data_IF_299939738676
#
_entry.id   IF_299939738676
#
_cell.length_a   1.000
_cell.length_b   1.000
_cell.length_c   1.000
_cell.angle_alpha   90.00
_cell.angle_beta   90.00
_cell.angle_gamma   90.00
#
_symmetry.space_group_name_H-M   'P 1'
#
loop_
_entity.id
_entity.type
_entity.pdbx_description
1 polymer ?
#
# COMPACT_ATOMS: atom_id res chain seq x y z
N UNK A 1 -36.80 -1.14 7.18
CA UNK A 1 -35.92 -1.68 7.96
C UNK A 1 -35.60 -3.06 7.95
N UNK A 2 -34.65 -3.16 7.17
CA UNK A 2 -34.20 -4.89 7.53
C UNK A 2 -33.68 -5.40 8.68
N UNK A 3 -33.88 -7.10 8.51
CA UNK A 3 -33.15 -7.61 9.01
C UNK A 3 -32.03 -7.81 9.23
N UNK A 4 -31.11 -8.48 10.04
CA UNK A 4 -29.70 -8.76 10.05
C UNK A 4 -29.57 -9.95 9.47
N UNK A 5 -30.53 -10.88 9.02
CA UNK A 5 -30.16 -12.13 8.54
C UNK A 5 -30.06 -11.51 6.45
N UNK A 6 -31.32 -10.58 6.24
CA UNK A 6 -31.48 -9.75 5.23
C UNK A 6 -30.28 -9.06 4.77
N UNK A 7 -29.35 -8.37 5.56
CA UNK A 7 -28.48 -7.57 5.47
C UNK A 7 -27.24 -8.92 5.24
N UNK A 8 -27.31 -9.99 5.81
CA UNK A 8 -26.12 -10.78 5.52
C UNK A 8 -26.28 -11.52 4.36
N UNK A 9 -27.75 -11.99 3.72
CA UNK A 9 -27.88 -12.30 2.49
C UNK A 9 -27.27 -11.53 1.39
N UNK A 10 -27.69 -10.02 1.54
CA UNK A 10 -27.41 -9.14 0.37
C UNK A 10 -25.88 -9.09 0.07
N UNK A 11 -25.03 -9.05 1.57
CA UNK A 11 -23.55 -8.94 1.70
C UNK A 11 -23.15 -10.39 0.41
N UNK A 12 -23.73 -11.55 1.18
CA UNK A 12 -23.10 -12.71 0.14
C UNK A 12 -23.59 -12.65 -0.97
N UNK A 13 -24.88 -12.45 -1.50
CA UNK A 13 -24.91 -12.24 -2.34
C UNK A 13 -23.91 -11.27 -3.36
N UNK A 14 -23.62 -10.02 -3.33
CA UNK A 14 -22.87 -9.13 -3.82
C UNK A 14 -21.26 -9.98 -3.32
N UNK A 15 -20.51 -10.78 -3.12
CA UNK A 15 -19.71 -11.16 -2.69
C UNK A 15 -19.46 -12.83 -3.66
N UNK A 16 -20.62 -13.42 -3.66
CA UNK A 16 -20.19 -14.99 -4.08
C UNK A 16 -21.18 -14.90 -5.36
N UNK A 17 -22.15 -14.06 -5.31
CA UNK A 17 -22.89 -13.92 -7.04
C UNK A 17 -22.58 -13.13 -7.85
N UNK A 18 -22.30 -12.14 -7.24
CA UNK A 18 -21.41 -11.24 -8.08
C UNK A 18 -20.06 -10.41 -8.22
N UNK A 19 -19.43 -11.92 -7.70
CA UNK A 19 -17.58 -11.78 -7.55
C UNK A 19 -17.35 -10.50 -7.02
N UNK A 20 -17.51 -9.52 -6.35
CA UNK A 20 -17.04 -8.07 -6.29
C UNK A 20 -16.42 -8.31 -4.79
N UNK A 21 -14.78 -8.05 -5.44
CA UNK A 21 -13.74 -8.04 -4.58
C UNK A 21 -12.91 -6.84 -3.20
N UNK A 22 -13.99 -5.32 -3.68
CA UNK A 22 -13.70 -4.72 -3.22
C UNK A 22 -14.49 -4.22 -2.04
N UNK A 23 -14.33 -4.62 -0.82
CA UNK A 23 -14.75 -4.29 -0.20
C UNK A 23 -15.96 -2.63 0.68
N UNK A 24 -15.21 -1.75 0.39
CA UNK A 24 -15.37 -0.45 0.36
C UNK A 24 -16.15 -0.75 -0.59
N UNK A 25 -16.70 -0.95 -1.60
CA UNK A 25 -17.90 -0.67 -2.53
C UNK A 25 -18.97 -1.83 -2.00
N UNK A 26 -18.36 -2.78 -1.86
CA UNK A 26 -19.49 -3.51 -0.76
C UNK A 26 -20.42 -3.14 -0.14
N UNK A 27 -19.57 -2.18 0.66
CA UNK A 27 -20.66 -1.44 2.13
C UNK A 27 -21.53 -0.90 1.30
N UNK A 28 -20.68 0.49 0.37
CA UNK A 28 -21.40 1.18 0.08
C UNK A 28 -22.78 1.02 -0.57
N UNK A 29 -22.71 -0.44 -1.53
CA UNK A 29 -24.05 -1.01 -2.38
C UNK A 29 -24.30 -1.71 -1.85
N UNK A 30 -23.93 -2.35 -0.20
CA UNK A 30 -25.06 -2.63 0.82
C UNK A 30 -25.93 -1.80 1.06
N UNK A 31 -25.19 -0.55 2.00
CA UNK A 31 -26.23 0.44 1.89
C UNK A 31 -27.45 0.63 0.92
N UNK A 32 -27.01 1.31 -0.20
CA UNK A 32 -27.73 1.26 -1.56
C UNK A 32 -28.91 0.44 -1.42
N UNK A 33 -28.71 -0.77 -1.67
CA UNK A 33 -28.96 -2.03 -1.98
C UNK A 33 -30.13 -2.17 -1.00
N UNK A 34 -29.52 -1.91 0.69
CA UNK A 34 -30.48 -1.69 1.67
C UNK A 34 -32.14 -0.42 1.51
N UNK A 35 -31.67 0.67 1.05
CA UNK A 35 -32.66 1.47 0.90
C UNK A 35 -33.90 0.89 -0.17
N UNK A 36 -33.00 0.45 -1.49
CA UNK A 36 -33.68 -0.12 -2.89
C UNK A 36 -34.95 -1.19 -2.06
N UNK A 37 -34.17 -2.47 -1.60
CA UNK A 37 -35.15 -3.23 -0.99
C UNK A 37 -36.12 -2.96 0.15
N UNK A 38 -35.90 -2.28 0.49
CA UNK A 38 -36.65 -1.78 2.04
C UNK A 38 -37.84 -0.93 1.14
N UNK A 39 -37.93 -0.12 -0.01
CA UNK A 39 -38.84 0.54 -0.64
C UNK A 39 -39.37 -0.75 -1.42
N UNK A 40 -39.20 -1.57 -1.90
CA UNK A 40 -39.69 -2.47 -2.59
C UNK A 40 -40.22 -3.35 -1.83
N UNK A 41 -39.84 -3.90 -0.29
CA UNK A 41 -40.89 -4.53 0.77
C UNK A 41 -41.87 -3.79 1.43
N UNK A 42 -41.97 -1.91 1.33
CA UNK A 42 -42.61 -1.53 1.49
C UNK A 42 -43.96 -1.40 0.81
N UNK A 43 -43.78 -1.47 -0.20
CA UNK A 43 -44.63 -1.92 -1.64
C UNK A 43 -45.49 -3.09 -1.61
N UNK A 44 -44.99 -4.09 -0.84
CA UNK A 44 -45.46 -5.71 -0.18
C UNK A 44 -44.75 -6.58 -1.43
N UNK A 45 -43.43 -6.26 -2.03
CA UNK A 45 -42.91 -7.12 -2.57
C UNK A 45 -42.30 -8.41 -1.69
N UNK A 46 -41.93 -9.47 -2.62
CA UNK A 46 -40.95 -10.82 -1.33
C UNK A 46 -39.40 -10.19 -1.55
N UNK A 47 -38.78 -10.27 -0.43
CA UNK A 47 -37.00 -10.10 -0.26
C UNK A 47 -36.76 -10.25 -1.84
N UNK A 48 -37.04 -11.80 -2.26
CA UNK A 48 -36.08 -11.87 -3.11
C UNK A 48 -36.40 -11.58 -4.41
N UNK A 49 -37.30 -11.15 -4.88
CA UNK A 49 -38.09 -10.22 -5.71
C UNK A 49 -37.66 -9.13 -5.98
N UNK A 50 -37.26 -8.18 -4.48
CA UNK A 50 -36.57 -6.95 -4.15
C UNK A 50 -35.37 -7.19 -4.36
N UNK A 51 -34.66 -8.11 -3.92
CA UNK A 51 -33.18 -8.36 -4.39
C UNK A 51 -33.17 -8.51 -5.99
N UNK A 52 -33.63 -9.00 -6.71
CA UNK A 52 -33.26 -9.54 -8.39
C UNK A 52 -33.62 -8.10 -8.53
N UNK A 53 -34.62 -7.56 -8.13
CA UNK A 53 -34.84 -5.99 -9.18
C UNK A 53 -33.51 -5.09 -8.52
N UNK A 54 -33.31 -5.12 -7.34
CA UNK A 54 -31.94 -4.33 -6.81
C UNK A 54 -31.26 -4.31 -7.84
N UNK A 55 -30.70 -5.97 -7.82
CA UNK A 55 -29.19 -6.43 -8.59
C UNK A 55 -29.53 -5.57 -10.40
N UNK A 56 -30.83 -6.29 -10.96
CA UNK A 56 -31.11 -5.11 -12.07
C UNK A 56 -30.62 -3.98 -12.26
N UNK A 57 -31.41 -3.19 -11.17
CA UNK A 57 -31.07 -1.56 -11.04
C UNK A 57 -29.49 -1.65 -11.37
N UNK A 58 -28.62 -2.04 -10.58
CA UNK A 58 -27.23 -1.65 -10.82
C UNK A 58 -26.67 -2.33 -11.84
N UNK A 59 -27.81 -2.55 -13.01
CA UNK A 59 -26.73 -3.50 -14.26
C UNK A 59 -26.84 -5.07 -14.25
N UNK A 60 -27.03 -5.68 -13.00
CA UNK A 60 -26.37 -7.23 -12.58
C UNK A 60 -25.12 -7.19 -12.34
N UNK A 61 -24.17 -8.30 -12.18
CA UNK A 61 -22.94 -8.52 -12.20
C UNK A 61 -22.23 -7.99 -13.00
N UNK A 62 -22.03 -7.54 -14.59
CA UNK A 62 -21.31 -7.07 -15.32
C UNK A 62 -21.61 -5.49 -14.82
N UNK A 63 -22.70 -4.73 -14.92
CA UNK A 63 -22.74 -3.41 -13.89
C UNK A 63 -21.95 -3.35 -12.65
N UNK A 64 -22.28 -4.22 -11.42
CA UNK A 64 -21.31 -3.92 -10.46
C UNK A 64 -19.99 -4.28 -10.98
N UNK A 65 -19.22 -4.94 -11.51
CA UNK A 65 -17.82 -5.52 -11.90
C UNK A 65 -17.33 -4.48 -12.54
N UNK A 66 -18.06 -3.49 -13.63
CA UNK A 66 -17.97 -1.90 -13.53
C UNK A 66 -17.58 -0.99 -12.42
N UNK A 67 -18.65 -0.90 -11.98
CA UNK A 67 -18.81 0.10 -10.52
C UNK A 67 -16.80 -0.25 -10.38
N UNK A 68 -16.85 -1.87 -9.67
CA UNK A 68 -15.67 -1.87 -8.60
C UNK A 68 -14.58 -1.37 -10.10
N UNK A 69 -14.77 -1.70 -11.19
CA UNK A 69 -13.56 -1.37 -12.18
C UNK A 69 -12.88 0.29 -11.84
N UNK A 70 -14.56 0.68 -12.04
CA UNK A 70 -14.10 2.46 -11.94
C UNK A 70 -14.25 3.29 -10.45
N UNK A 71 -14.12 2.02 -9.78
CA UNK A 71 -14.09 2.83 -7.74
C UNK A 71 -12.31 2.42 -7.42
N UNK A 72 -12.21 1.17 -7.81
CA UNK A 72 -10.60 1.16 -8.08
C UNK A 72 -9.54 1.98 -8.65
N UNK A 73 -9.95 2.38 -9.97
CA UNK A 73 -9.37 3.42 -10.65
C UNK A 73 -8.93 4.66 -10.21
N UNK A 74 -10.59 5.21 -9.82
CA UNK A 74 -10.65 6.40 -9.22
C UNK A 74 -9.60 6.28 -8.17
N UNK A 75 -9.47 5.80 -6.91
CA UNK A 75 -9.18 4.91 -5.53
C UNK A 75 -7.35 5.24 -6.09
N UNK A 76 -7.07 4.59 -6.87
CA UNK A 76 -6.05 4.75 -7.46
C UNK A 76 -5.27 5.77 -7.92
N UNK A 77 -5.96 6.30 -8.55
CA UNK A 77 -5.57 7.71 -9.43
C UNK A 77 -5.57 8.47 -7.96
N UNK A 78 -6.44 8.90 -6.94
CA UNK A 78 -6.01 9.41 -6.11
C UNK A 78 -4.84 9.57 -5.13
N UNK A 79 -4.60 7.87 -5.11
CA UNK A 79 -3.47 7.95 -4.29
C UNK A 79 -2.38 8.32 -5.36
N UNK A 80 -2.07 7.91 -6.47
CA UNK A 80 -0.59 8.57 -7.46
C UNK A 80 -0.95 10.30 -7.18
N UNK A 81 -1.88 10.73 -7.01
CA UNK A 81 -1.92 12.32 -7.10
C UNK A 81 -1.42 12.23 -5.78
N UNK A 82 -1.71 11.80 -4.87
CA UNK A 82 -0.88 12.01 -3.33
C UNK A 82 0.69 11.64 -3.26
N UNK A 83 1.15 10.59 -3.96
CA UNK A 83 2.41 10.60 -4.05
C UNK A 83 3.20 11.33 -4.51
N UNK A 84 2.68 11.81 -5.79
CA UNK A 84 3.48 12.75 -6.89
C UNK A 84 3.74 14.27 -6.16
N UNK A 85 1.99 14.38 -5.52
CA UNK A 85 2.90 15.77 -4.45
C UNK A 85 3.48 15.86 -3.37
N UNK A 86 3.32 14.51 -2.59
CA UNK A 86 4.85 14.48 -2.18
C UNK A 86 6.29 14.68 -2.42
N UNK A 87 5.96 13.44 -3.51
CA UNK A 87 7.24 13.43 -4.48
C UNK A 87 8.02 14.92 -4.90
N UNK A 88 7.08 15.87 -5.35
CA UNK A 88 7.29 17.06 -5.83
C UNK A 88 7.55 17.95 -4.05
N UNK A 89 7.22 18.10 -2.74
CA UNK A 89 7.56 18.14 -2.15
C UNK A 89 9.06 17.96 -1.42
N UNK A 90 9.82 17.04 -1.86
CA UNK A 90 10.82 16.28 -1.82
C UNK A 90 12.26 16.72 -2.67
N UNK A 91 11.59 16.95 -3.88
CA UNK A 91 12.25 17.87 -5.22
C UNK A 91 12.47 19.50 -4.50
N UNK A 92 11.90 20.09 -3.08
CA UNK A 92 12.48 21.22 -2.81
C UNK A 92 13.80 21.79 -2.72
N UNK A 93 14.56 22.44 -3.29
CA UNK A 93 15.99 22.92 -3.39
C UNK A 93 16.55 22.40 -1.51
N UNK A 94 16.21 22.61 -0.39
CA UNK A 94 17.40 22.03 0.67
C UNK A 94 16.78 21.23 0.91
N UNK A 95 15.72 20.00 0.51
CA UNK A 95 15.71 18.81 0.78
C UNK A 95 16.45 17.85 -0.42
N UNK A 96 16.91 18.46 -1.78
CA UNK A 96 18.23 18.06 -2.84
C UNK A 96 19.14 18.05 -2.26
N UNK A 97 19.83 19.48 -1.44
CA UNK A 97 21.19 19.68 -1.02
C UNK A 97 21.01 18.43 -0.26
N UNK A 98 19.83 18.74 0.95
CA UNK A 98 20.45 17.39 1.80
C UNK A 98 20.21 15.44 1.05
N UNK A 99 19.57 15.58 0.16
CA UNK A 99 20.00 14.05 -0.52
C UNK A 99 21.49 13.85 -1.12
N UNK A 100 22.01 15.08 -2.10
CA UNK A 100 22.82 15.44 -2.47
C UNK A 100 24.03 14.71 -1.40
N UNK A 101 23.75 15.42 -0.83
CA UNK A 101 25.16 15.19 0.50
C UNK A 101 25.43 14.26 1.08
N UNK A 102 23.81 13.57 1.27
CA UNK A 102 23.78 12.50 1.74
C UNK A 102 24.55 11.39 1.00
N UNK A 103 23.98 11.38 -0.28
CA UNK A 103 24.72 10.90 -1.64
C UNK A 103 26.16 10.84 -1.37
N UNK A 104 27.00 11.81 -1.39
CA UNK A 104 28.03 12.26 -1.29
C UNK A 104 29.14 11.92 0.01
N UNK A 105 28.63 11.54 0.90
CA UNK A 105 29.28 10.88 2.39
C UNK A 105 28.78 9.54 1.98
N UNK A 106 27.94 9.05 1.51
CA UNK A 106 27.67 7.60 1.50
C UNK A 106 28.89 7.17 0.66
N UNK A 107 29.13 7.66 -0.67
CA UNK A 107 29.85 7.69 -1.68
C UNK A 107 31.46 7.35 -1.23
N UNK A 108 31.50 8.42 -0.29
CA UNK A 108 32.72 8.79 0.17
C UNK A 108 33.00 7.53 1.07
N UNK A 109 32.05 7.19 1.89
CA UNK A 109 32.50 6.25 2.93
C UNK A 109 32.66 4.67 2.22
N UNK A 110 31.86 4.50 1.27
CA UNK A 110 31.78 3.58 0.32
C UNK A 110 32.98 3.16 -0.20
N UNK A 111 33.66 4.03 -0.84
CA UNK A 111 34.90 4.48 -1.65
C UNK A 111 36.34 4.02 -0.92
N UNK A 112 35.90 4.47 0.11
CA UNK A 112 37.51 4.36 1.11
C UNK A 112 37.57 2.90 2.15
N UNK A 113 36.58 1.84 2.06
CA UNK A 113 36.37 1.29 2.68
C UNK A 113 35.93 -0.08 2.11
N UNK A 114 36.61 -0.11 1.22
CA UNK A 114 36.20 -1.32 -0.08
C UNK A 114 36.30 -2.55 -0.08
N UNK A 115 36.79 -3.20 1.09
CA UNK A 115 36.84 -4.67 1.05
C UNK A 115 36.74 -5.54 2.48
N UNK A 116 36.23 -4.88 3.43
CA UNK A 116 35.90 -5.21 4.87
C UNK A 116 34.48 -5.06 5.27
N UNK A 117 34.60 -3.19 4.85
CA UNK A 117 33.23 -2.72 5.61
C UNK A 117 32.45 -2.54 4.69
N UNK A 118 32.45 -3.01 3.22
CA UNK A 118 31.32 -3.04 2.57
C UNK A 118 30.26 -4.31 2.86
N UNK A 119 31.32 -5.75 2.94
CA UNK A 119 30.51 -6.74 3.20
C UNK A 119 29.55 -6.94 4.68
N UNK A 120 30.40 -5.85 5.47
CA UNK A 120 29.66 -5.77 6.77
C UNK A 120 28.78 -4.43 6.90
N UNK A 121 27.91 -3.55 5.74
CA UNK A 121 27.10 -3.29 5.48
C UNK A 121 26.22 -3.52 5.22
N UNK A 122 26.49 -4.52 4.35
CA UNK A 122 25.45 -5.25 3.57
C UNK A 122 24.68 -6.02 4.07
N UNK A 123 25.57 -6.47 5.27
CA UNK A 123 25.05 -7.91 6.00
C UNK A 123 24.46 -6.95 7.26
N UNK A 124 24.71 -5.69 7.33
CA UNK A 124 24.01 -5.05 8.54
C UNK A 124 22.88 -4.28 7.71
N UNK A 125 22.51 -4.15 6.64
CA UNK A 125 21.49 -3.96 5.75
C UNK A 125 20.28 -4.71 5.78
N UNK A 126 21.06 -5.89 5.27
CA UNK A 126 20.18 -7.22 5.44
C UNK A 126 19.73 -7.61 6.37
N UNK A 127 20.31 -7.68 7.79
CA UNK A 127 19.97 -7.73 9.34
C UNK A 127 18.79 -6.72 9.75
N UNK A 128 19.44 -5.60 9.63
CA UNK A 128 18.19 -4.38 9.55
C UNK A 128 16.65 -4.46 8.51
N UNK A 129 16.79 -5.17 7.67
CA UNK A 129 15.85 -5.43 6.53
C UNK A 129 14.87 -6.99 7.63
N UNK A 130 15.63 -7.44 7.83
CA UNK A 130 15.02 -8.87 8.12
C UNK A 130 14.60 -8.80 9.85
N UNK A 131 15.33 -7.76 10.57
CA UNK A 131 15.03 -7.46 11.86
C UNK A 131 13.60 -6.54 12.01
N UNK A 132 13.97 -5.63 11.68
CA UNK A 132 12.96 -4.46 11.06
C UNK A 132 11.87 -4.39 10.36
N UNK A 133 12.45 -4.80 9.09
CA UNK A 133 10.85 -4.52 8.28
C UNK A 133 10.16 -5.65 8.07
N UNK A 134 10.73 -7.35 8.67
CA UNK A 134 10.09 -8.53 9.02
C UNK A 134 8.88 -8.58 9.97
N UNK A 135 8.72 -7.48 11.09
CA UNK A 135 8.05 -8.04 11.86
C UNK A 135 7.09 -5.87 11.83
N UNK A 136 7.44 -5.13 11.16
CA UNK A 136 6.77 -4.19 10.84
C UNK A 136 5.97 -4.35 9.56
N UNK A 137 5.86 -5.14 8.93
CA UNK A 137 5.40 -6.05 7.40
C UNK A 137 4.38 -7.01 7.87
N UNK A 138 4.76 -7.76 8.97
CA UNK A 138 3.78 -8.67 9.48
C UNK A 138 2.63 -8.14 10.69
N UNK A 139 2.13 -7.29 10.22
CA UNK A 139 0.98 -7.01 11.12
C UNK A 139 0.30 -8.21 11.22
N UNK A 140 -0.46 -8.26 12.47
CA UNK A 140 -1.00 -9.68 12.34
C UNK A 140 -2.45 -9.86 11.37
N UNK A 141 -2.21 -10.81 10.12
CA UNK A 141 -2.87 -11.35 9.80
C UNK A 141 -4.03 -12.41 10.80
N UNK A 142 -4.35 -11.70 11.68
CA UNK A 142 -4.72 -12.32 12.68
C UNK A 142 -6.50 -12.32 12.39
N UNK A 143 -6.98 -13.18 11.99
CA UNK A 143 -8.76 -13.88 11.37
C UNK A 143 -9.46 -13.37 12.60
N UNK A 144 -9.11 -11.86 13.46
CA UNK A 144 -10.10 -11.44 14.49
C UNK A 144 -10.31 -10.40 13.74
N UNK A 145 -12.22 -10.39 13.52
CA UNK A 145 -13.21 -10.18 13.09
C UNK A 145 -13.59 -8.55 14.43
N UNK A 146 -12.21 -8.20 14.43
CA UNK A 146 -12.71 -6.91 15.94
C UNK A 146 -13.54 -5.82 14.86
N UNK A 147 -14.51 -5.46 14.31
CA UNK A 147 -15.20 -4.18 14.36
C UNK A 147 -14.91 -3.38 15.51
N UNK A 148 -14.12 -2.64 15.14
CA UNK A 148 -14.12 -1.38 15.75
C UNK A 148 -14.79 -1.04 16.08
N UNK A 149 -15.36 -0.75 17.82
CA UNK A 149 -16.42 0.00 18.65
C UNK A 149 -16.90 1.23 18.30
N UNK A 150 -15.71 1.94 17.86
CA UNK A 150 -15.20 3.40 17.73
C UNK A 150 -15.70 4.27 16.34
N UNK A 151 -15.57 3.06 15.35
CA UNK A 151 -15.74 3.49 14.18
C UNK A 151 -16.57 2.81 13.28
N UNK A 152 -17.67 2.74 12.79
CA UNK A 152 -18.65 1.75 11.71
C UNK A 152 -17.89 0.77 10.62
N UNK A 153 -16.70 1.02 10.80
CA UNK A 153 -16.10 1.19 9.13
C UNK A 153 -14.75 -0.16 8.96
N UNK A 154 -15.26 -1.37 8.53
CA UNK A 154 -15.05 -2.26 9.05
C UNK A 154 -13.39 -2.59 8.95
N UNK A 155 -12.16 -3.52 10.17
CA UNK A 155 -10.82 -3.19 10.05
C UNK A 155 -10.30 -3.60 8.54
N UNK A 156 -11.07 -4.14 7.82
CA UNK A 156 -10.46 -4.82 6.01
C UNK A 156 -9.90 -3.49 5.37
N UNK A 157 -10.77 -2.85 5.58
CA UNK A 157 -10.27 -1.32 4.73
C UNK A 157 -8.55 -0.61 5.25
N UNK A 158 -8.35 -0.80 6.58
CA UNK A 158 -7.24 -0.78 6.86
C UNK A 158 -6.14 -1.73 6.32
N UNK A 159 -6.77 -2.61 5.91
CA UNK A 159 -5.98 -4.12 5.55
C UNK A 159 -6.00 -4.17 4.01
N UNK A 160 -6.19 -3.18 3.20
CA UNK A 160 -6.08 -3.45 1.01
C UNK A 160 -5.39 -2.23 1.31
N UNK A 161 -5.04 -1.06 2.15
CA UNK A 161 -4.41 -0.33 1.99
C UNK A 161 -2.88 -0.37 2.65
N UNK A 162 -2.95 -1.24 3.65
CA UNK A 162 -1.72 -1.46 3.52
C UNK A 162 -1.37 -3.04 3.20
N UNK A 163 -1.52 -3.85 2.42
CA UNK A 163 -1.14 -4.90 1.61
C UNK A 163 -0.37 -4.47 0.39
N UNK A 164 -1.40 -3.11 -0.54
CA UNK A 164 -0.60 -2.97 -1.29
C UNK A 164 0.58 -1.84 -1.33
N UNK A 165 0.54 -1.47 0.33
CA UNK A 165 1.50 -0.34 0.79
C UNK A 165 3.13 -1.56 1.27
N UNK A 166 2.62 -2.94 1.44
CA UNK A 166 3.63 -4.42 2.19
C UNK A 166 4.20 -4.59 0.97
N UNK A 167 3.45 -4.50 -0.49
CA UNK A 167 3.91 -4.63 -2.09
C UNK A 167 5.16 -3.70 -2.30
N UNK A 168 4.13 -2.54 -2.27
CA UNK A 168 5.32 -1.08 -3.07
C UNK A 168 6.63 -1.00 -2.30
N UNK A 169 6.75 -1.57 -0.83
CA UNK A 169 7.72 -1.17 0.27
C UNK A 169 8.89 -2.85 0.03
N UNK A 170 8.24 -4.03 -0.24
CA UNK A 170 8.93 -5.03 -0.19
C UNK A 170 9.81 -5.08 -1.40
N UNK A 171 8.95 -4.48 -2.68
CA UNK A 171 9.08 -4.35 -4.00
C UNK A 171 10.43 -3.20 -4.18
N UNK A 172 10.16 -2.46 -3.65
CA UNK A 172 11.45 -1.14 -3.18
C UNK A 172 12.29 -1.23 -2.60
N UNK A 173 12.63 -2.19 -1.32
CA UNK A 173 13.38 -2.44 -0.63
C UNK A 173 14.19 -3.59 -1.21
N UNK A 174 13.03 -4.67 -1.84
CA UNK A 174 14.06 -5.55 -2.98
C UNK A 174 14.92 -5.23 -3.81
N UNK A 175 14.11 -4.64 -4.07
CA UNK A 175 14.78 -4.27 -6.12
C UNK A 175 16.24 -2.82 -5.29
N UNK A 176 15.57 -2.21 -5.01
CA UNK A 176 16.47 -0.91 -4.59
C UNK A 176 17.66 -1.16 -3.31
N UNK A 177 17.48 -2.21 -1.85
CA UNK A 177 18.40 -2.67 -1.40
C UNK A 177 19.64 -3.40 -2.21
N UNK A 178 18.63 -4.27 -3.08
CA UNK A 178 19.56 -5.64 -3.82
C UNK A 178 20.02 -5.21 -5.00
N UNK A 179 19.69 -4.33 -6.18
CA UNK A 179 20.25 -3.55 -7.17
C UNK A 179 21.74 -2.76 -7.23
N UNK A 180 21.68 -2.36 -6.00
CA UNK A 180 22.78 -1.12 -5.62
C UNK A 180 23.97 -2.47 -5.12
N UNK A 181 23.21 -3.17 -4.31
CA UNK A 181 24.13 -4.60 -3.84
C UNK A 181 24.95 -5.36 -5.08
N UNK A 182 24.14 -5.61 -5.76
CA UNK A 182 24.64 -6.17 -7.44
C UNK A 182 25.63 -5.76 -7.85
N UNK A 183 24.90 -4.47 -8.07
CA UNK A 183 26.20 -3.63 -9.20
C UNK A 183 27.56 -3.31 -8.56
N UNK A 184 27.50 -3.08 -6.95
CA UNK A 184 28.94 -3.26 -6.45
C UNK A 184 29.79 -4.09 -6.70
N UNK A 185 29.02 -5.00 -6.09
CA UNK A 185 29.94 -6.04 -6.69
C UNK A 185 30.52 -6.92 -7.63
N UNK A 186 29.77 -6.07 -8.89
CA UNK A 186 30.29 -6.83 -10.20
C UNK A 186 31.04 -6.44 -10.76
N UNK A 187 31.93 -5.32 -10.52
CA UNK A 187 33.31 -4.70 -11.10
C UNK A 187 34.28 -5.61 -10.09
N UNK A 188 34.14 -6.47 -9.02
CA UNK A 188 34.91 -7.48 -8.26
C UNK A 188 35.17 -9.08 -9.87
N UNK A 189 34.32 -8.65 -10.64
CA UNK A 189 33.87 -10.20 -11.36
C UNK A 189 35.30 -9.62 -12.68
N UNK A 190 34.82 -8.36 -13.34
CA UNK A 190 36.06 -8.03 -13.86
C UNK A 190 36.44 -6.91 -13.34
N UNK A 191 38.47 -7.42 -14.32
CA UNK A 191 39.21 -7.04 -14.25
C UNK A 191 39.51 -5.30 -14.52
N UNK A 192 38.91 -4.74 -14.65
CA UNK A 192 38.97 -3.18 -15.39
C UNK A 192 38.48 -2.22 -13.86
N UNK A 193 39.70 -1.43 -13.30
CA UNK A 193 39.37 -0.56 -12.87
C UNK A 193 38.50 0.89 -12.93
N UNK A 194 38.55 1.00 -14.21
CA UNK A 194 37.90 2.32 -15.05
C UNK A 194 36.22 2.16 -14.81
N UNK A 195 35.69 0.99 -14.27
CA UNK A 195 34.71 0.72 -14.28
C UNK A 195 33.84 0.65 -12.42
N UNK A 196 35.05 0.31 -11.96
CA UNK A 196 34.57 0.20 -10.53
C UNK A 196 34.14 1.36 -10.27
N UNK A 197 34.53 2.60 -10.09
CA UNK A 197 34.21 3.75 -9.36
C UNK A 197 32.71 4.35 -9.95
N UNK A 198 32.78 3.82 -11.29
CA UNK A 198 31.21 4.09 -11.45
C UNK A 198 30.42 3.43 -11.25
N UNK A 199 30.57 1.92 -11.11
CA UNK A 199 29.85 0.94 -10.33
C UNK A 199 29.25 1.11 -8.79
N UNK A 200 30.24 1.86 -7.98
CA UNK A 200 30.07 2.43 -7.05
C UNK A 200 29.28 3.47 -6.32
N UNK A 201 29.75 4.42 -7.53
CA UNK A 201 28.75 5.82 -7.55
C UNK A 201 27.44 5.14 -8.14
N UNK A 202 27.03 4.58 -9.04
CA UNK A 202 25.73 3.83 -9.61
C UNK A 202 24.86 3.46 -8.32
N UNK A 203 25.51 2.75 -7.45
CA UNK A 203 24.94 2.01 -6.45
C UNK A 203 24.51 2.57 -5.32
N UNK A 204 25.63 3.66 -5.04
CA UNK A 204 25.16 4.58 -4.11
C UNK A 204 23.91 5.35 -4.46
N UNK A 205 24.05 6.34 -6.19
CA UNK A 205 22.24 6.81 -6.21
C UNK A 205 21.28 5.74 -6.29
N UNK A 206 21.39 4.60 -6.64
CA UNK A 206 20.20 3.98 -6.34
C UNK A 206 19.91 3.59 -5.16
N UNK A 207 21.14 3.10 -3.97
CA UNK A 207 20.56 3.27 -2.71
C UNK A 207 19.88 4.88 -1.96
N UNK A 208 20.25 5.49 -2.49
CA UNK A 208 19.50 6.76 -1.72
C UNK A 208 18.31 7.03 -2.73
N UNK A 209 18.18 6.80 -3.44
CA UNK A 209 16.87 7.08 -4.57
C UNK A 209 15.77 5.37 -3.73
N UNK A 210 16.50 4.43 -3.79
CA UNK A 210 15.28 3.35 -2.47
C UNK A 210 15.13 3.62 -1.42
N UNK A 211 16.02 4.05 -0.10
CA UNK A 211 15.93 4.95 0.81
C UNK A 211 14.77 6.18 0.81
N UNK A 212 14.70 7.15 -0.35
CA UNK A 212 14.33 8.04 -0.33
C UNK A 212 12.54 7.55 -0.76
N UNK A 213 12.40 6.53 -1.73
CA UNK A 213 11.18 5.74 -1.94
C UNK A 213 10.77 5.24 -0.88
N UNK A 214 11.15 4.50 0.17
CA UNK A 214 11.02 3.73 1.68
C UNK A 214 10.19 5.20 2.49
N UNK A 215 11.46 6.47 2.68
CA UNK A 215 11.01 6.92 3.67
C UNK A 215 9.66 7.80 3.31
N UNK A 216 8.93 7.85 1.81
CA UNK A 216 8.08 8.61 1.06
C UNK A 216 6.99 7.67 1.77
N UNK A 217 6.91 6.33 0.90
CA UNK A 217 5.97 5.51 1.43
C UNK A 217 5.65 4.97 2.56
N UNK A 218 6.68 5.11 3.91
CA UNK A 218 6.53 5.11 5.37
C UNK A 218 5.70 5.87 5.61
N UNK A 219 5.79 7.20 5.28
CA UNK A 219 5.02 8.38 5.88
C UNK A 219 4.31 8.46 5.55
N UNK A 220 3.65 7.86 3.92
CA UNK A 220 2.11 7.87 3.37
C UNK A 220 1.43 6.76 4.18
N UNK A 221 2.09 6.13 4.36
CA UNK A 221 1.32 5.00 5.79
C UNK A 221 0.81 5.69 6.96
N UNK A 222 1.94 5.99 7.62
CA UNK A 222 1.80 6.83 9.09
C UNK A 222 0.60 7.89 8.82
N UNK A 223 0.53 8.59 7.89
CA UNK A 223 -0.40 9.68 7.80
C UNK A 223 -1.75 8.95 7.50
N UNK A 224 -1.85 7.84 6.69
CA UNK A 224 -3.39 6.75 6.52
C UNK A 224 -3.35 6.26 7.54
N UNK A 225 -2.94 6.05 8.91
CA UNK A 225 -2.98 5.20 9.67
C UNK A 225 -4.07 6.09 10.81
N UNK A 226 -5.28 5.84 11.24
CA UNK A 226 -6.32 6.72 12.02
C UNK A 226 -5.64 6.58 13.35
N UNK A 227 -4.95 5.13 13.66
CA UNK A 227 -4.89 4.87 14.84
C UNK A 227 -3.72 6.15 15.23
N UNK A 228 -2.69 6.03 14.23
CA UNK A 228 -1.46 7.00 15.18
C UNK A 228 -1.80 8.87 14.74
N UNK A 229 -2.93 8.88 13.44
CA UNK A 229 -3.20 10.57 13.78
C UNK A 229 -4.43 10.54 15.15
N UNK A 230 -5.23 9.97 15.53
CA UNK A 230 -5.93 10.03 16.58
C UNK A 230 -4.58 10.04 17.96
N UNK A 231 -3.41 9.17 17.85
CA UNK A 231 -2.55 9.34 19.04
C UNK A 231 -1.75 10.60 19.16
N UNK A 232 -1.46 11.05 17.73
CA UNK A 232 -1.10 12.12 17.43
C UNK A 232 -1.86 13.43 17.70
N UNK A 233 -3.14 13.63 18.22
CA UNK A 233 -4.22 14.63 18.46
C UNK A 233 -4.40 14.00 19.95
N UNK A 234 -3.94 13.53 21.06
CA UNK A 234 -4.07 13.19 22.13
C UNK A 234 -2.81 13.93 22.94
N UNK A 235 -2.16 14.49 22.68
CA UNK A 235 -0.67 15.27 22.97
C UNK A 235 -1.71 17.02 22.87
#
# INVERSE_FOLDING_TARGET
>A
MLTPAQLTAIKQHLRETNLLSNEELILELTDHYSLAIEDQLAQGTTFDTALATADAGFGNQPGLLSLEKHYTNASNLAFWQTVLHKLKDYTALPRLIGLFSLTGILYYLLSNFWQATFCGLVILTITLYIIVGRPFFRFPSSKTNYIHEWDNRPYWIYRRRTAGLEWVSNVLLGIGFNVPLFLSVLPTLFSEHTHERFFVFFSAVCFTVSLLSFVIVAELTFQQNPILKRLAASE
#
